data_IF_031299758609
#
_entry.id   IF_031299758609
#
_cell.length_a   1.000
_cell.length_b   1.000
_cell.length_c   1.000
_cell.angle_alpha   90.00
_cell.angle_beta   90.00
_cell.angle_gamma   90.00
#
_symmetry.space_group_name_H-M   'P 1'
#
loop_
_entity.id
_entity.type
_entity.pdbx_description
1 polymer ?
#
# COMPACT_ATOMS: atom_id res chain seq x y z
N UNK A 1 -17.56 -0.81 8.43
CA UNK A 1 -16.12 0.50 9.76
C UNK A 1 -14.75 0.50 8.92
N UNK A 2 -14.55 2.17 8.98
CA UNK A 2 -13.71 2.27 8.50
C UNK A 2 -12.16 1.89 9.46
N UNK A 3 -10.96 1.61 8.63
CA UNK A 3 -9.91 1.08 9.00
C UNK A 3 -8.54 1.82 8.18
N UNK A 4 -7.67 2.63 8.39
CA UNK A 4 -6.36 2.88 8.46
C UNK A 4 -5.36 2.35 8.81
N UNK A 5 -4.55 1.81 7.55
CA UNK A 5 -3.62 0.85 7.98
C UNK A 5 -2.39 1.47 6.89
N UNK A 6 -1.12 1.28 8.01
CA UNK A 6 0.55 1.54 7.46
C UNK A 6 0.91 0.18 7.06
N UNK A 7 1.69 0.15 5.94
CA UNK A 7 2.20 -0.98 5.76
C UNK A 7 3.29 -1.18 5.04
N UNK A 8 4.75 -2.06 6.01
CA UNK A 8 6.14 -1.70 5.47
C UNK A 8 6.24 -3.07 4.73
N UNK A 9 6.16 -2.73 3.07
CA UNK A 9 7.04 -3.68 2.53
C UNK A 9 8.69 -3.79 2.18
N UNK A 10 9.36 -4.81 2.35
CA UNK A 10 10.89 -5.12 2.41
C UNK A 10 11.21 -6.44 0.92
N UNK A 11 12.14 -6.21 0.74
CA UNK A 11 12.50 -6.50 -0.15
C UNK A 11 13.18 -5.98 -1.44
N UNK A 12 13.28 -6.31 -2.39
CA UNK A 12 13.39 -6.14 -3.86
C UNK A 12 12.11 -4.97 -4.66
N UNK A 13 12.27 -4.51 -3.40
CA UNK A 13 10.66 -3.25 -3.43
C UNK A 13 10.58 -2.31 -4.44
N UNK A 14 11.86 -1.60 -4.41
CA UNK A 14 11.98 -0.51 -5.23
C UNK A 14 12.28 -0.53 -6.72
N UNK A 15 12.70 0.20 -7.65
CA UNK A 15 12.90 0.28 -8.86
C UNK A 15 12.44 -0.81 -9.83
N UNK A 16 11.30 -1.37 -9.18
CA UNK A 16 10.61 -2.32 -10.06
C UNK A 16 9.34 -2.08 -10.75
N UNK A 17 8.73 -1.06 -10.25
CA UNK A 17 7.70 -0.27 -10.84
C UNK A 17 6.58 -0.84 -9.71
N UNK A 18 6.67 -0.55 -8.49
CA UNK A 18 6.07 -1.30 -7.38
C UNK A 18 5.00 -0.35 -7.31
N UNK A 19 5.41 0.71 -7.10
CA UNK A 19 4.31 2.07 -6.65
C UNK A 19 2.72 1.63 -7.49
N UNK A 20 3.70 1.87 -8.62
CA UNK A 20 2.39 2.36 -10.35
C UNK A 20 1.88 0.78 -9.81
N UNK A 21 2.23 -0.39 -9.87
CA UNK A 21 1.69 -1.92 -9.71
C UNK A 21 0.79 -1.58 -9.01
N UNK A 22 0.96 -1.25 -7.83
CA UNK A 22 -0.02 -0.83 -6.03
C UNK A 22 -0.90 0.06 -6.55
N UNK A 23 -0.21 1.26 -7.52
CA UNK A 23 -1.66 2.48 -7.65
C UNK A 23 -2.79 1.57 -8.74
N UNK A 24 -2.28 0.83 -9.70
CA UNK A 24 -3.05 0.29 -10.13
C UNK A 24 -4.07 -0.86 -9.61
N UNK A 25 -3.44 -1.65 -8.75
CA UNK A 25 -4.21 -2.74 -8.33
C UNK A 25 -5.83 -1.81 -7.40
N UNK A 26 -4.93 -0.68 -6.81
CA UNK A 26 -5.99 0.50 -6.16
C UNK A 26 -7.46 0.57 -6.80
N UNK A 27 -7.60 0.62 -7.80
CA UNK A 27 -8.35 1.31 -8.97
C UNK A 27 -9.77 0.08 -9.03
N UNK A 28 -9.17 -1.22 -8.22
CA UNK A 28 -10.42 -2.48 -7.94
C UNK A 28 -11.03 -2.29 -6.82
N UNK A 29 -10.84 -1.07 -6.05
CA UNK A 29 -10.89 -1.17 -4.48
C UNK A 29 -11.75 0.16 -3.95
N UNK A 30 -12.35 0.11 -3.48
CA UNK A 30 -12.72 1.94 -2.72
C UNK A 30 -12.33 2.11 -1.78
N UNK A 31 -10.82 2.28 -1.88
CA UNK A 31 -9.57 2.57 -0.74
C UNK A 31 -9.11 3.87 -1.27
N UNK A 32 -8.50 5.03 -0.79
CA UNK A 32 -7.70 6.23 -0.66
C UNK A 32 -6.36 6.02 -0.32
N UNK A 33 -5.27 6.62 -0.21
CA UNK A 33 -3.90 5.72 -0.05
C UNK A 33 -3.20 6.82 -0.58
N UNK A 34 -1.57 5.85 0.24
CA UNK A 34 -0.16 6.95 -0.67
C UNK A 34 0.62 5.48 -0.39
N UNK A 35 1.46 5.51 -1.65
CA UNK A 35 2.32 4.55 -1.91
C UNK A 35 3.68 5.27 -2.11
N UNK A 36 5.11 5.14 -1.50
CA UNK A 36 6.27 5.63 -1.29
C UNK A 36 7.10 4.92 -1.16
N UNK A 37 8.35 5.58 -2.03
CA UNK A 37 9.73 4.94 -1.19
C UNK A 37 10.24 5.76 -0.20
N UNK A 38 10.98 4.20 0.93
CA UNK A 38 11.86 5.11 1.85
C UNK A 38 13.14 5.12 1.39
N UNK A 39 14.33 5.93 2.15
CA UNK A 39 15.14 6.02 1.81
C UNK A 39 16.27 4.91 2.43
N UNK A 40 15.78 4.15 3.41
CA UNK A 40 16.16 2.70 3.63
C UNK A 40 15.79 1.11 2.57
N UNK A 41 15.26 1.73 1.50
CA UNK A 41 15.11 0.61 0.45
C UNK A 41 13.22 0.06 0.91
N UNK A 42 13.07 0.10 1.94
CA UNK A 42 11.50 -0.18 1.63
C UNK A 42 10.41 1.04 1.09
N UNK A 43 8.97 0.12 0.71
CA UNK A 43 8.26 1.41 0.77
C UNK A 43 7.04 1.15 1.69
N UNK A 44 6.60 1.95 2.04
CA UNK A 44 5.28 2.56 3.05
C UNK A 44 4.08 2.60 1.97
N UNK A 45 3.14 2.26 2.59
CA UNK A 45 1.84 1.99 1.98
C UNK A 45 0.72 2.66 3.04
N UNK A 46 -0.43 3.95 2.67
CA UNK A 46 -0.72 4.20 3.19
C UNK A 46 -2.11 4.07 2.69
N UNK A 47 -3.33 2.91 3.81
CA UNK A 47 -4.59 2.98 2.60
C UNK A 47 -6.08 3.02 4.13
N UNK A 48 -6.70 4.27 3.51
CA UNK A 48 -7.96 3.94 4.12
C UNK A 48 -9.08 3.64 3.22
N UNK A 49 -10.13 3.33 3.91
CA UNK A 49 -11.75 2.15 3.62
C UNK A 49 -12.18 1.88 4.67
N UNK A 50 -13.08 1.33 3.68
CA UNK A 50 -14.26 0.16 4.60
C UNK A 50 -13.04 -0.75 5.01
N UNK A 51 -13.20 -1.68 6.02
CA UNK A 51 -12.14 -2.28 6.20
C UNK A 51 -12.09 -3.68 5.50
N UNK A 52 -13.32 -4.24 5.02
CA UNK A 52 -13.54 -5.43 3.95
C UNK A 52 -12.14 -4.88 2.89
N UNK A 53 -12.86 -3.66 2.53
CA UNK A 53 -12.06 -3.32 0.91
C UNK A 53 -10.24 -3.42 1.21
N UNK A 54 -10.25 -2.25 1.95
CA UNK A 54 -8.72 -2.21 2.68
C UNK A 54 -7.88 -3.86 2.90
N UNK A 55 -8.62 -4.78 3.31
CA UNK A 55 -8.53 -5.87 3.33
C UNK A 55 -8.01 -6.81 2.10
N UNK A 56 -9.42 -6.49 1.35
CA UNK A 56 -9.14 -7.20 -0.14
C UNK A 56 -7.91 -6.97 -0.90
N UNK A 57 -8.08 -5.57 -0.91
CA UNK A 57 -7.27 -4.77 -1.80
C UNK A 57 -4.96 -5.05 -0.94
N UNK A 58 -5.41 -5.14 -0.15
CA UNK A 58 -3.82 -6.05 1.00
C UNK A 58 -3.44 -7.16 0.29
N UNK A 59 -4.67 -7.98 0.04
CA UNK A 59 -4.67 -9.76 -0.16
C UNK A 59 -4.78 -9.44 -1.73
N UNK A 60 -4.88 -8.44 -2.28
CA UNK A 60 -5.21 -8.16 -3.93
C UNK A 60 -2.96 -8.35 -4.25
N UNK A 61 -2.83 -7.15 -3.55
CA UNK A 61 -1.13 -6.99 -3.38
C UNK A 61 -0.32 -7.94 -3.20
N UNK A 62 -0.98 -8.60 -2.16
CA UNK A 62 -0.09 -10.05 -1.66
C UNK A 62 -0.20 -11.08 -2.48
N UNK A 63 -0.86 -11.63 -3.64
CA UNK A 63 -1.33 -12.36 -4.87
C UNK A 63 -1.15 -12.20 -6.18
N UNK A 64 -0.38 -10.77 -6.37
CA UNK A 64 -0.04 -10.05 -7.86
C UNK A 64 1.35 -10.42 -7.87
N UNK A 65 1.80 -10.35 -9.12
CA UNK A 65 3.05 -10.69 -9.18
C UNK A 65 3.99 -9.76 -8.31
N UNK A 66 4.09 -8.44 -7.62
CA UNK A 66 4.91 -8.02 -6.80
C UNK A 66 4.87 -8.79 -5.73
N UNK A 67 4.32 -10.38 -5.42
CA UNK A 67 4.91 -10.86 -4.37
C UNK A 67 6.10 -11.18 -3.97
N UNK A 68 6.44 -11.45 -5.97
CA UNK A 68 8.14 -12.66 -6.05
C UNK A 68 8.87 -11.30 -5.10
N UNK A 69 8.41 -9.91 -5.33
CA UNK A 69 9.76 -8.62 -5.20
C UNK A 69 9.72 -8.44 -3.41
N UNK A 70 8.67 -9.16 -2.38
CA UNK A 70 8.65 -8.54 -1.06
C UNK A 70 9.00 -9.94 -0.46
N UNK A 71 9.85 -9.57 0.43
CA UNK A 71 10.22 -10.71 1.73
C UNK A 71 9.99 -10.84 3.03
N UNK A 72 9.36 -9.43 3.18
CA UNK A 72 8.16 -9.39 4.18
C UNK A 72 7.62 -8.50 4.36
N UNK A 73 6.30 -8.40 5.47
CA UNK A 73 5.68 -6.56 5.69
C UNK A 73 5.05 -6.31 6.49
N UNK A 74 4.92 -5.66 6.79
CA UNK A 74 4.19 -4.98 8.55
C UNK A 74 2.98 -4.66 8.43
N UNK A 75 2.46 -4.52 9.36
CA UNK A 75 1.17 -3.75 9.31
C UNK A 75 0.52 -3.24 10.34
N UNK A 76 0.44 -1.93 10.81
CA UNK A 76 0.21 -1.26 11.90
C UNK A 76 -1.05 0.11 11.27
N UNK A 77 -2.20 -0.23 12.58
CA UNK A 77 -2.87 0.78 12.23
C UNK A 77 -2.75 1.96 12.48
N UNK A 78 -3.51 2.95 11.57
CA UNK A 78 -3.22 4.18 12.24
C UNK A 78 -4.26 4.66 13.09
N UNK A 79 -4.09 5.86 14.24
CA UNK A 79 -5.31 6.52 14.56
C UNK A 79 -5.62 7.78 14.28
N UNK A 80 -4.58 8.43 13.69
CA UNK A 80 -4.98 9.74 12.74
C UNK A 80 -4.43 9.31 11.26
N UNK A 81 -4.96 8.91 10.54
CA UNK A 81 -4.52 9.34 9.18
C UNK A 81 -4.45 10.10 8.51
N UNK A 82 -3.37 10.67 7.11
CA UNK A 82 -3.88 11.57 6.80
C UNK A 82 -5.27 11.36 5.49
N UNK A 83 -5.70 12.61 5.45
CA UNK A 83 -6.92 12.35 4.44
C UNK A 83 -5.98 12.50 2.83
N UNK A 84 -6.72 11.45 2.39
CA UNK A 84 -6.25 11.81 0.55
C UNK A 84 -7.22 11.60 -0.59
N UNK A 85 -7.49 12.46 -1.56
CA UNK A 85 -8.59 12.48 -2.17
C UNK A 85 -8.69 10.86 -3.10
N UNK A 86 -7.63 10.35 -3.04
CA UNK A 86 -7.71 9.12 -4.37
C UNK A 86 -6.84 8.17 -3.65
N UNK A 87 -6.18 7.82 -4.41
CA UNK A 87 -4.77 6.64 -4.36
C UNK A 87 -3.77 7.32 -5.33
N UNK A 88 -3.12 7.55 -4.28
CA UNK A 88 -1.47 8.97 -4.52
C UNK A 88 0.15 7.78 -4.69
N UNK A 89 0.86 7.99 -6.12
CA UNK A 89 1.95 7.78 -5.78
C UNK A 89 3.13 9.40 -5.28
N UNK A 90 3.40 9.04 -3.87
CA UNK A 90 4.81 10.13 -3.28
C UNK A 90 5.76 9.59 -3.81
N UNK A 91 6.40 11.01 -4.38
CA UNK A 91 7.93 10.66 -4.67
C UNK A 91 8.86 11.49 -3.43
N UNK A 92 8.11 11.46 -2.12
CA UNK A 92 9.01 12.77 -1.07
C UNK A 92 9.88 11.57 -0.37
#
# INVERSE_FOLDING_TARGET
MIASIQVFYEGNVQGVGFRYSVRQIAKGFDVTGSVRNLPDGRVELLVTGEEEEVRAFLDAIGQSELRAHIKKHSEEPLTEPPAFRGFEIRHD
#
